data_IF_590223956272
#
_entry.id   IF_590223956272
#
_cell.length_a   1.000
_cell.length_b   1.000
_cell.length_c   1.000
_cell.angle_alpha   90.00
_cell.angle_beta   90.00
_cell.angle_gamma   90.00
#
_symmetry.space_group_name_H-M   'P 1'
#
loop_
_entity.id
_entity.type
_entity.pdbx_description
1 polymer ?
#
# COMPACT_ATOMS: atom_id res chain seq x y z
N UNK A 1 -0.28 -10.91 1.53
CA UNK A 1 -0.13 -10.18 0.36
C UNK A 1 -1.15 -10.81 -0.29
N UNK A 2 -1.47 -11.89 -0.49
CA UNK A 2 -2.62 -12.12 -1.20
C UNK A 2 -3.54 -11.27 -2.43
N UNK A 3 -4.47 -11.25 -0.64
CA UNK A 3 -5.59 -10.79 -0.84
C UNK A 3 -5.58 -8.94 -1.14
N UNK A 4 -4.52 -8.19 -1.12
CA UNK A 4 -4.06 -7.33 -1.49
C UNK A 4 -3.42 -7.34 -3.22
N UNK A 5 -2.63 -8.37 -3.83
CA UNK A 5 -2.91 -8.39 -4.82
C UNK A 5 -3.52 -8.39 -5.89
N UNK A 6 -4.96 -9.21 -5.21
CA UNK A 6 -5.96 -9.47 -6.29
C UNK A 6 -6.86 -8.13 -6.25
N UNK A 7 -7.30 -7.38 -4.85
CA UNK A 7 -7.37 -5.90 -5.33
C UNK A 7 -6.64 -4.59 -5.79
N UNK A 8 -5.81 -5.14 -6.20
CA UNK A 8 -4.83 -3.52 -7.03
C UNK A 8 -4.89 -4.36 -8.67
N UNK A 9 -4.86 -6.13 -8.90
CA UNK A 9 -5.39 -6.80 -10.02
C UNK A 9 -6.63 -5.90 -10.56
N UNK A 10 -7.47 -6.05 -9.80
CA UNK A 10 -8.78 -5.25 -10.09
C UNK A 10 -9.37 -4.00 -10.49
N UNK A 11 -7.95 -3.25 -9.29
CA UNK A 11 -8.21 -1.67 -9.62
C UNK A 11 -7.03 -1.50 -10.83
N UNK A 12 -6.45 -2.00 -11.28
CA UNK A 12 -5.43 -2.11 -12.44
C UNK A 12 -4.27 -1.49 -11.88
N UNK A 13 -3.95 -1.64 -10.60
CA UNK A 13 -3.19 -1.09 -9.85
C UNK A 13 -2.12 -2.07 -9.69
N UNK A 14 -1.01 -1.84 -9.34
CA UNK A 14 0.43 -3.00 -9.02
C UNK A 14 1.15 -2.89 -7.50
N UNK A 15 2.04 -3.37 -7.34
CA UNK A 15 3.37 -2.64 -6.21
C UNK A 15 4.46 -2.90 -7.50
N UNK A 16 4.93 -1.32 -7.14
CA UNK A 16 6.23 -1.18 -7.62
C UNK A 16 7.43 -2.01 -6.88
N UNK A 17 7.51 -1.97 -5.64
CA UNK A 17 8.35 -2.54 -4.72
C UNK A 17 8.15 -2.81 -3.49
N UNK A 18 8.44 -3.73 -2.96
CA UNK A 18 8.32 -4.23 -1.20
C UNK A 18 9.54 -4.43 -0.85
N UNK A 19 9.97 -3.42 0.40
CA UNK A 19 11.03 -3.88 1.38
C UNK A 19 11.41 -3.87 2.51
N UNK A 20 11.86 -4.88 3.33
CA UNK A 20 11.92 -4.63 4.61
C UNK A 20 12.73 -3.13 5.28
N UNK A 21 11.85 -2.38 6.37
CA UNK A 21 13.04 -1.65 6.64
C UNK A 21 14.16 -2.02 7.91
N UNK A 22 15.16 -2.28 8.02
CA UNK A 22 16.28 -2.01 8.89
C UNK A 22 16.50 -1.06 9.76
N UNK A 23 16.05 0.14 9.43
CA UNK A 23 16.32 1.36 10.71
C UNK A 23 16.58 2.84 9.49
N UNK A 24 15.95 3.73 10.57
CA UNK A 24 16.50 5.00 9.66
C UNK A 24 17.49 5.44 10.61
N UNK A 25 18.42 6.73 9.49
CA UNK A 25 19.43 7.48 10.27
C UNK A 25 18.58 9.19 10.83
N UNK A 26 17.25 9.17 10.96
CA UNK A 26 16.61 10.06 11.29
C UNK A 26 15.13 9.98 11.20
N UNK A 27 14.22 10.73 12.33
CA UNK A 27 12.91 10.07 12.71
C UNK A 27 13.11 8.91 14.04
N UNK A 28 11.82 8.34 14.32
CA UNK A 28 11.53 7.26 15.32
C UNK A 28 10.47 6.31 14.99
N UNK A 29 10.14 6.34 13.70
CA UNK A 29 8.72 5.11 13.42
C UNK A 29 9.64 3.94 13.26
N UNK A 30 9.27 3.22 13.94
CA UNK A 30 10.20 1.83 13.59
C UNK A 30 9.13 1.06 12.65
N UNK A 31 8.90 1.07 11.11
CA UNK A 31 8.49 0.41 10.34
C UNK A 31 9.59 -0.85 9.59
N UNK A 32 8.55 -1.90 9.74
CA UNK A 32 8.89 -2.90 9.64
C UNK A 32 9.18 -3.36 8.04
N UNK A 33 8.45 -2.23 7.81
CA UNK A 33 8.30 -2.64 5.64
C UNK A 33 7.66 -1.39 5.26
N UNK A 34 8.43 -1.31 4.15
CA UNK A 34 8.21 -0.54 2.94
C UNK A 34 6.89 -0.84 1.66
N UNK A 35 6.34 -0.40 0.93
CA UNK A 35 5.31 -1.07 -0.10
C UNK A 35 5.13 0.40 -0.45
N UNK A 36 5.74 0.87 -2.26
CA UNK A 36 4.64 1.13 -3.21
C UNK A 36 3.92 0.72 -4.20
N UNK A 37 3.04 1.71 -4.21
CA UNK A 37 2.03 0.90 -4.90
C UNK A 37 1.44 2.07 -6.00
N UNK A 38 1.60 1.48 -6.97
CA UNK A 38 1.20 2.09 -8.21
C UNK A 38 -0.31 2.17 -8.47
N UNK A 39 -1.42 2.78 -8.50
CA UNK A 39 -2.44 3.11 -8.85
C UNK A 39 -2.97 3.77 -10.59
N UNK A 40 -3.56 3.50 -11.09
CA UNK A 40 -3.88 4.45 -12.92
C UNK A 40 -4.52 5.35 -12.68
N UNK A 41 -4.84 5.65 -11.59
CA UNK A 41 -5.67 7.24 -11.43
C UNK A 41 -5.80 7.11 -9.66
N UNK A 42 -6.15 8.70 -9.42
CA UNK A 42 -6.37 8.55 -7.83
C UNK A 42 -7.79 8.44 -7.86
N UNK A 43 -8.77 8.22 -8.46
CA UNK A 43 -9.89 7.37 -8.94
C UNK A 43 -10.09 5.73 -8.54
N UNK A 44 -8.96 5.36 -9.02
CA UNK A 44 -8.64 4.15 -8.35
C UNK A 44 -8.37 3.58 -6.97
N UNK A 45 -7.42 4.63 -6.39
CA UNK A 45 -7.08 4.83 -5.16
C UNK A 45 -7.87 4.48 -4.39
N UNK A 46 -8.63 5.24 -4.67
CA UNK A 46 -10.16 5.75 -3.64
C UNK A 46 -11.01 3.98 -3.39
N UNK A 47 -11.51 3.97 -4.67
CA UNK A 47 -11.86 2.21 -4.83
C UNK A 47 -11.51 1.28 -3.82
N UNK A 48 -10.67 1.40 -3.46
CA UNK A 48 -9.96 0.71 -2.82
C UNK A 48 -10.78 -0.25 -1.62
N UNK A 49 -11.54 0.49 -1.37
CA UNK A 49 -12.73 -0.04 -0.28
C UNK A 49 -14.08 -0.60 -0.56
N UNK A 50 -14.11 -0.28 -1.99
CA UNK A 50 -15.71 -0.47 -2.05
C UNK A 50 -15.31 -1.72 -3.27
N UNK A 51 -14.54 -2.74 -3.42
CA UNK A 51 -13.83 -3.38 -4.50
C UNK A 51 -14.28 -4.74 -3.84
N UNK A 52 -14.64 -5.95 -4.47
CA UNK A 52 -14.80 -7.61 -3.71
C UNK A 52 -13.30 -7.79 -3.43
N UNK A 53 -13.61 -8.27 -2.12
CA UNK A 53 -12.54 -8.63 -1.64
C UNK A 53 -11.81 -7.68 -0.59
N UNK A 54 -12.62 -6.32 -0.73
CA UNK A 54 -12.10 -5.13 0.41
C UNK A 54 -11.93 -5.77 1.78
N UNK A 55 -13.40 -6.21 2.29
CA UNK A 55 -13.65 -6.19 3.50
C UNK A 55 -12.65 -7.59 4.28
N UNK A 56 -11.74 -8.61 3.46
CA UNK A 56 -11.09 -9.56 4.00
C UNK A 56 -9.67 -8.59 3.96
N UNK A 57 -9.20 -7.82 3.04
CA UNK A 57 -8.19 -7.23 2.90
C UNK A 57 -7.89 -6.44 4.14
N UNK A 58 -8.74 -5.55 4.46
CA UNK A 58 -8.47 -4.59 5.96
C UNK A 58 -8.79 -5.18 6.81
N UNK A 59 -9.48 -6.23 6.88
CA UNK A 59 -9.35 -7.48 8.00
C UNK A 59 -7.86 -7.69 8.50
N UNK A 60 -7.18 -8.39 7.19
CA UNK A 60 -6.01 -9.25 7.32
C UNK A 60 -5.04 -7.94 7.74
N UNK A 61 -5.26 -6.89 7.25
CA UNK A 61 -4.37 -5.84 7.99
C UNK A 61 -4.49 -4.99 8.81
N UNK A 62 -6.00 -5.18 9.43
CA UNK A 62 -5.72 -4.71 11.18
C UNK A 62 -5.45 -5.58 11.90
N UNK A 63 -4.92 -7.23 11.52
CA UNK A 63 -4.25 -7.98 12.40
C UNK A 63 -2.90 -8.24 12.07
N UNK A 64 -2.59 -7.94 10.99
CA UNK A 64 -0.85 -8.21 10.85
C UNK A 64 -0.18 -6.53 11.02
N UNK A 65 -1.04 -5.11 10.84
CA UNK A 65 -0.24 -4.08 11.02
C UNK A 65 -0.67 -3.35 11.80
N UNK A 66 0.31 -2.93 13.18
CA UNK A 66 -0.14 -1.93 14.32
C UNK A 66 -0.11 -0.55 14.07
N UNK A 67 0.86 -0.18 13.14
CA UNK A 67 1.23 1.31 12.36
C UNK A 67 1.41 1.23 11.20
N UNK A 68 1.05 2.09 10.58
CA UNK A 68 1.44 2.83 9.40
C UNK A 68 0.62 4.27 9.03
N UNK A 69 1.98 4.23 8.04
CA UNK A 69 1.82 5.84 7.38
C UNK A 69 1.52 5.73 5.78
N UNK A 70 0.60 6.25 5.22
CA UNK A 70 0.24 6.42 3.72
C UNK A 70 0.73 7.88 3.11
N UNK A 71 1.71 7.89 2.28
CA UNK A 71 1.93 9.05 1.47
C UNK A 71 1.41 8.57 0.16
N UNK A 72 0.81 9.85 -0.37
CA UNK A 72 0.14 9.74 -1.56
C UNK A 72 0.86 10.93 -2.42
N UNK A 73 2.07 10.02 -3.33
CA UNK A 73 2.94 10.90 -3.98
C UNK A 73 2.56 11.05 -5.63
N UNK A 74 2.91 12.01 -6.30
CA UNK A 74 2.62 11.92 -7.73
C UNK A 74 3.87 11.24 -8.30
N UNK A 75 3.67 10.13 -8.83
CA UNK A 75 4.86 8.80 -9.25
C UNK A 75 6.00 9.33 -10.67
N UNK A 76 4.89 10.11 -10.86
CA UNK A 76 6.01 10.98 -12.10
C UNK A 76 7.00 12.32 -11.75
N UNK A 77 7.27 12.54 -10.64
CA UNK A 77 8.48 13.39 -10.05
C UNK A 77 9.63 13.40 -9.92
N UNK A 78 10.37 12.04 -10.71
CA UNK A 78 11.71 12.30 -10.99
C UNK A 78 12.11 12.94 -11.65
N UNK A 79 12.66 13.98 -12.01
CA UNK A 79 13.23 14.96 -12.41
C UNK A 79 14.82 14.31 -13.14
#
# INVERSE_FOLDING_TARGET
>A
MRALNQLLEQLGGRILWQMPSFGQPLGGEKLDEIIAIWYPSHKAFLKLREMPGSTENFKLRGMCVEYAVLHRCPGDMFL
#
